data_IF_744031665231
#
_entry.id   IF_744031665231
#
_cell.length_a   1.000
_cell.length_b   1.000
_cell.length_c   1.000
_cell.angle_alpha   90.00
_cell.angle_beta   90.00
_cell.angle_gamma   90.00
#
_symmetry.space_group_name_H-M   'P 1'
#
loop_
_entity.id
_entity.type
_entity.pdbx_description
1 polymer ?
#
# COMPACT_ATOMS: atom_id res chain seq x y z
N UNK A 1 -40.40 -28.50 -42.63
CA UNK A 1 -39.68 -29.76 -42.00
C UNK A 1 -38.87 -30.21 -43.22
N UNK A 2 -38.86 -30.10 -44.15
CA UNK A 2 -37.33 -30.95 -44.90
C UNK A 2 -36.50 -29.38 -44.83
N UNK A 3 -36.71 -28.61 -45.01
CA UNK A 3 -35.84 -27.19 -45.78
C UNK A 3 -35.49 -26.93 -44.40
N UNK A 4 -36.18 -27.41 -43.07
CA UNK A 4 -35.47 -26.82 -42.01
C UNK A 4 -34.34 -27.09 -41.71
N UNK A 5 -34.40 -29.58 -41.69
CA UNK A 5 -33.68 -30.04 -41.29
C UNK A 5 -32.43 -30.13 -42.35
N UNK A 6 -32.31 -29.55 -42.96
CA UNK A 6 -31.41 -29.46 -44.61
C UNK A 6 -30.12 -28.14 -43.90
N UNK A 7 -30.88 -27.09 -43.31
CA UNK A 7 -30.73 -25.59 -42.93
C UNK A 7 -29.75 -26.18 -41.70
N UNK A 8 -30.16 -26.68 -40.57
CA UNK A 8 -29.75 -27.77 -39.42
C UNK A 8 -28.59 -28.41 -39.75
N UNK A 9 -28.49 -28.98 -40.71
CA UNK A 9 -27.54 -29.92 -41.08
C UNK A 9 -26.23 -29.09 -41.89
N UNK A 10 -26.72 -28.34 -42.78
CA UNK A 10 -26.01 -27.17 -43.30
C UNK A 10 -25.07 -26.58 -42.13
N UNK A 11 -25.66 -26.00 -40.94
CA UNK A 11 -25.08 -24.89 -39.81
C UNK A 11 -24.10 -25.78 -39.18
N UNK A 12 -24.90 -27.34 -38.66
CA UNK A 12 -24.23 -28.13 -38.10
C UNK A 12 -22.45 -28.65 -38.70
N UNK A 13 -22.30 -28.70 -39.40
CA UNK A 13 -21.67 -28.80 -41.07
C UNK A 13 -20.21 -28.23 -40.61
N UNK A 14 -20.98 -26.78 -40.62
CA UNK A 14 -20.14 -25.53 -40.68
C UNK A 14 -19.29 -25.29 -39.73
N UNK A 15 -20.04 -25.31 -38.73
CA UNK A 15 -19.64 -25.27 -37.46
C UNK A 15 -18.55 -26.52 -37.03
N UNK A 16 -18.68 -27.29 -37.10
CA UNK A 16 -18.06 -28.61 -37.56
C UNK A 16 -16.29 -28.50 -37.88
N UNK A 17 -16.82 -27.90 -39.08
CA UNK A 17 -15.68 -27.82 -39.82
C UNK A 17 -14.68 -26.60 -39.00
N UNK A 18 -15.42 -25.29 -39.11
CA UNK A 18 -14.74 -24.43 -38.45
C UNK A 18 -13.97 -24.53 -36.91
N UNK A 19 -14.55 -25.35 -35.99
CA UNK A 19 -13.97 -25.93 -34.82
C UNK A 19 -12.67 -26.20 -34.98
N UNK A 20 -12.39 -27.37 -36.35
CA UNK A 20 -11.16 -28.59 -35.81
C UNK A 20 -10.28 -27.60 -36.12
N UNK A 21 -10.05 -26.25 -37.34
CA UNK A 21 -8.91 -25.65 -37.64
C UNK A 21 -8.92 -24.35 -36.70
N UNK A 22 -10.11 -23.93 -35.83
CA UNK A 22 -9.76 -23.03 -34.91
C UNK A 22 -9.32 -23.15 -33.71
N UNK A 23 -9.77 -24.47 -32.81
CA UNK A 23 -9.18 -25.12 -31.78
C UNK A 23 -8.20 -25.65 -31.23
N UNK A 24 -7.37 -25.94 -32.71
CA UNK A 24 -6.45 -26.62 -32.84
C UNK A 24 -5.59 -25.46 -33.02
N UNK A 25 -5.02 -24.63 -33.59
CA UNK A 25 -4.35 -23.24 -33.78
C UNK A 25 -4.42 -22.26 -32.23
N UNK A 26 -5.77 -22.18 -32.24
CA UNK A 26 -6.08 -21.87 -30.61
C UNK A 26 -5.27 -21.91 -29.39
N UNK A 27 -5.07 -23.26 -28.97
CA UNK A 27 -4.51 -24.15 -28.01
C UNK A 27 -3.36 -24.25 -28.08
N UNK A 28 -2.90 -24.01 -29.32
CA UNK A 28 -0.78 -24.10 -29.77
C UNK A 28 -0.64 -22.21 -29.65
N UNK A 29 -1.01 -21.08 -29.22
CA UNK A 29 -1.11 -20.10 -28.50
C UNK A 29 -0.39 -20.27 -27.42
N UNK A 30 0.94 -19.34 -26.83
CA UNK A 30 1.52 -19.00 -25.61
C UNK A 30 0.28 -18.93 -24.75
N UNK A 31 0.72 -19.29 -23.58
CA UNK A 31 -0.43 -19.31 -21.88
C UNK A 31 -0.33 -17.43 -21.68
N UNK A 32 0.30 -17.08 -21.84
CA UNK A 32 0.76 -15.64 -21.82
C UNK A 32 0.73 -14.66 -23.05
N UNK A 33 0.14 -13.56 -23.04
CA UNK A 33 0.70 -12.62 -24.15
C UNK A 33 1.04 -11.27 -23.41
N UNK A 34 1.78 -10.68 -23.78
CA UNK A 34 2.47 -9.05 -23.56
C UNK A 34 1.46 -8.57 -24.05
N UNK A 35 1.18 -6.97 -23.53
CA UNK A 35 0.11 -5.85 -23.93
C UNK A 35 1.46 -4.61 -23.84
N UNK A 36 0.88 -4.15 -25.23
CA UNK A 36 1.64 -3.16 -25.75
C UNK A 36 1.62 -1.74 -24.51
N UNK A 37 2.30 -2.10 -23.59
CA UNK A 37 2.27 -0.75 -22.97
C UNK A 37 2.07 0.85 -23.43
N UNK A 38 0.91 1.53 -23.21
CA UNK A 38 0.93 2.97 -23.64
C UNK A 38 1.76 3.88 -22.42
N UNK A 39 2.05 3.27 -21.29
CA UNK A 39 2.70 3.59 -20.08
C UNK A 39 4.46 3.77 -20.30
N UNK A 40 5.39 4.62 -19.74
CA UNK A 40 6.66 4.80 -19.88
C UNK A 40 7.14 3.75 -18.12
N UNK A 41 6.05 2.80 -18.37
CA UNK A 41 6.41 1.73 -17.28
C UNK A 41 7.22 0.45 -17.58
N UNK A 42 8.70 0.66 -16.70
CA UNK A 42 9.64 -0.06 -16.63
C UNK A 42 9.31 -1.37 -17.15
N UNK A 43 7.88 -2.09 -16.63
CA UNK A 43 7.77 -3.53 -16.36
C UNK A 43 6.51 -3.62 -17.79
N UNK A 44 6.78 -4.78 -18.43
CA UNK A 44 6.51 -5.32 -19.53
C UNK A 44 4.97 -5.61 -18.83
N UNK A 45 3.83 -4.78 -19.19
CA UNK A 45 2.30 -5.94 -19.01
C UNK A 45 1.88 -7.16 -19.39
N UNK A 46 1.45 -7.89 -18.80
CA UNK A 46 0.74 -9.27 -19.74
C UNK A 46 -0.24 -9.42 -19.13
N UNK A 47 -0.95 -10.12 -19.98
CA UNK A 47 -2.35 -10.99 -19.46
C UNK A 47 -2.54 -12.71 -20.09
N UNK A 48 -3.44 -13.60 -19.85
CA UNK A 48 -3.67 -14.36 -19.96
C UNK A 48 -4.35 -14.62 -21.12
N UNK A 49 -3.92 -15.53 -22.22
CA UNK A 49 -3.57 -15.65 -24.02
C UNK A 49 -4.81 -16.65 -23.93
N UNK A 50 -6.18 -16.78 -23.53
CA UNK A 50 -7.26 -17.89 -23.94
C UNK A 50 -7.98 -17.56 -24.64
N UNK A 51 -7.98 -17.62 -25.79
CA UNK A 51 -9.07 -17.22 -27.32
C UNK A 51 -10.21 -17.33 -26.86
N UNK A 52 -11.35 -16.41 -26.73
CA UNK A 52 -12.63 -16.12 -26.46
C UNK A 52 -13.39 -17.17 -27.16
N UNK A 53 -12.71 -17.79 -28.70
CA UNK A 53 -13.47 -18.93 -29.76
C UNK A 53 -13.42 -19.99 -29.14
N UNK A 54 -12.70 -20.20 -27.78
CA UNK A 54 -12.25 -21.84 -27.29
C UNK A 54 -13.61 -21.79 -25.78
N UNK A 55 -13.40 -20.50 -25.72
CA UNK A 55 -14.84 -19.93 -24.03
C UNK A 55 -15.95 -20.83 -25.43
N UNK A 56 -16.33 -20.01 -26.25
CA UNK A 56 -17.56 -20.11 -27.47
C UNK A 56 -17.61 -21.22 -27.41
N UNK A 57 -16.57 -21.86 -28.05
CA UNK A 57 -16.60 -23.89 -27.39
C UNK A 57 -17.05 -24.68 -27.16
N UNK A 58 -16.26 -24.25 -25.37
CA UNK A 58 -16.61 -25.02 -24.53
C UNK A 58 -18.25 -24.53 -24.07
N UNK A 59 -18.84 -23.87 -24.52
CA UNK A 59 -20.37 -23.16 -24.31
C UNK A 59 -21.46 -23.82 -24.94
N UNK A 60 -21.01 -23.97 -26.12
CA UNK A 60 -21.48 -24.90 -27.45
C UNK A 60 -21.39 -26.22 -27.48
N UNK A 61 -20.13 -27.00 -26.91
CA UNK A 61 -20.40 -28.27 -26.70
C UNK A 61 -21.15 -28.51 -25.79
N UNK A 62 -21.08 -27.77 -24.56
CA UNK A 62 -22.17 -28.28 -23.48
C UNK A 62 -23.61 -28.26 -24.09
N UNK A 63 -23.92 -27.07 -24.51
CA UNK A 63 -25.31 -26.84 -25.06
C UNK A 63 -25.63 -27.94 -26.10
N UNK A 64 -24.91 -28.16 -27.05
CA UNK A 64 -25.07 -29.32 -27.65
C UNK A 64 -25.46 -31.11 -27.33
N UNK A 65 -24.33 -31.73 -26.35
CA UNK A 65 -24.60 -32.34 -25.48
C UNK A 65 -25.98 -32.38 -24.47
N UNK A 66 -26.59 -30.96 -23.93
CA UNK A 66 -27.79 -30.86 -23.16
C UNK A 66 -28.96 -31.05 -24.44
N UNK A 67 -28.71 -30.65 -25.49
CA UNK A 67 -30.13 -30.66 -26.36
C UNK A 67 -30.34 -32.19 -27.03
N UNK A 68 -28.87 -33.55 -26.96
CA UNK A 68 -28.76 -35.13 -27.44
C UNK A 68 -28.38 -34.47 -28.67
N UNK A 69 -27.35 -33.73 -29.27
CA UNK A 69 -27.25 -33.96 -30.32
C UNK A 69 -25.27 -34.18 -30.42
N UNK A 70 -25.42 -35.34 -31.11
CA UNK A 70 -23.84 -35.63 -31.10
C UNK A 70 -22.51 -34.30 -31.67
N UNK A 71 -21.06 -34.75 -31.07
CA UNK A 71 -20.27 -33.50 -31.32
C UNK A 71 -19.53 -34.37 -32.05
N UNK A 72 -18.69 -33.95 -32.78
CA UNK A 72 -17.32 -33.68 -33.31
C UNK A 72 -16.14 -34.51 -32.07
N UNK A 73 -15.39 -35.81 -32.66
CA UNK A 73 -14.60 -35.77 -31.45
C UNK A 73 -13.62 -35.07 -31.07
N UNK A 74 -13.39 -34.11 -31.64
CA UNK A 74 -11.98 -33.51 -31.91
C UNK A 74 -12.27 -31.83 -30.66
N UNK A 75 -13.88 -31.56 -31.14
CA UNK A 75 -14.45 -31.21 -29.93
C UNK A 75 -14.73 -31.08 -28.41
N UNK A 76 -15.14 -32.63 -28.62
CA UNK A 76 -15.55 -33.81 -27.69
C UNK A 76 -14.04 -33.63 -26.76
N UNK A 77 -12.75 -33.80 -27.14
CA UNK A 77 -11.98 -34.11 -26.55
C UNK A 77 -11.38 -32.90 -26.15
N UNK A 78 -11.32 -31.54 -26.32
CA UNK A 78 -11.21 -30.40 -25.58
C UNK A 78 -12.11 -30.01 -24.91
N UNK A 79 -13.62 -30.33 -24.62
CA UNK A 79 -14.67 -30.26 -24.13
C UNK A 79 -14.32 -31.10 -22.80
N UNK A 80 -13.41 -32.37 -23.17
CA UNK A 80 -13.07 -33.25 -21.69
C UNK A 80 -11.70 -32.62 -20.67
N UNK A 81 -11.63 -32.04 -21.33
CA UNK A 81 -10.21 -30.54 -20.54
C UNK A 81 -10.53 -29.25 -19.99
N UNK A 82 -12.38 -29.05 -19.91
CA UNK A 82 -12.67 -27.45 -19.49
C UNK A 82 -12.27 -27.70 -18.01
N UNK A 83 -12.09 -28.59 -17.42
CA UNK A 83 -12.21 -28.19 -15.79
C UNK A 83 -10.32 -27.74 -15.60
N UNK A 84 -9.75 -28.32 -16.19
CA UNK A 84 -8.21 -28.59 -16.41
C UNK A 84 -8.21 -26.96 -17.06
N UNK A 85 -8.63 -26.51 -18.30
CA UNK A 85 -8.40 -25.19 -18.66
C UNK A 85 -8.99 -24.49 -17.78
N UNK A 86 -9.82 -24.17 -16.92
CA UNK A 86 -10.57 -23.29 -16.40
C UNK A 86 -9.99 -23.10 -14.90
N UNK A 87 -9.03 -23.91 -14.16
CA UNK A 87 -8.38 -24.35 -12.85
C UNK A 87 -7.10 -23.06 -13.97
N UNK A 88 -6.42 -23.83 -15.09
CA UNK A 88 -5.19 -23.46 -15.23
C UNK A 88 -5.65 -21.67 -15.68
N UNK A 89 -6.49 -21.08 -16.38
CA UNK A 89 -6.90 -19.95 -16.49
C UNK A 89 -7.09 -19.14 -15.16
N UNK A 90 -7.91 -19.54 -14.07
CA UNK A 90 -8.14 -18.95 -13.06
C UNK A 90 -7.04 -19.03 -12.51
N UNK A 91 -5.88 -19.90 -12.50
CA UNK A 91 -4.71 -19.58 -11.67
C UNK A 91 -3.91 -18.09 -12.36
N UNK A 92 -3.76 -18.71 -14.07
CA UNK A 92 -2.83 -17.53 -14.34
C UNK A 92 -3.38 -16.06 -14.39
N UNK A 93 -4.97 -16.04 -14.46
CA UNK A 93 -5.24 -14.87 -13.86
C UNK A 93 -5.32 -13.83 -12.36
N UNK A 94 -5.17 -14.87 -11.51
CA UNK A 94 -4.51 -14.31 -10.34
C UNK A 94 -3.02 -14.04 -10.14
N UNK A 95 -1.78 -14.72 -10.76
CA UNK A 95 -0.62 -14.35 -11.00
C UNK A 95 -0.31 -13.26 -12.22
N UNK A 96 -1.01 -12.78 -12.77
CA UNK A 96 -1.30 -12.00 -14.23
C UNK A 96 -1.52 -10.77 -13.01
N UNK A 97 -2.76 -10.95 -12.90
CA UNK A 97 -3.34 -9.57 -11.63
C UNK A 97 -2.14 -9.53 -10.53
N UNK A 98 -1.50 -10.03 -9.72
CA UNK A 98 -0.62 -9.96 -8.77
C UNK A 98 0.77 -9.04 -9.41
N UNK A 99 1.10 -9.84 -10.54
CA UNK A 99 2.55 -9.33 -11.18
C UNK A 99 2.12 -7.75 -11.58
N UNK A 100 1.05 -7.56 -12.73
CA UNK A 100 0.60 -6.18 -13.23
C UNK A 100 0.12 -5.57 -11.87
N UNK A 101 0.13 -5.58 -10.36
CA UNK A 101 -0.20 -5.02 -9.59
C UNK A 101 1.15 -4.46 -9.16
N UNK A 102 2.11 -5.24 -8.73
CA UNK A 102 3.56 -5.48 -8.29
C UNK A 102 4.01 -4.02 -8.97
N UNK A 103 4.02 -3.90 -11.08
CA UNK A 103 4.32 -3.32 -11.53
C UNK A 103 3.90 -1.82 -11.24
N UNK A 104 2.56 -1.87 -11.05
CA UNK A 104 1.77 -0.39 -11.06
C UNK A 104 2.35 0.32 -9.54
N UNK A 105 2.67 -0.57 -8.45
CA UNK A 105 2.54 0.10 -6.78
C UNK A 105 3.82 -0.09 -6.37
N UNK A 106 4.70 -0.46 -6.82
CA UNK A 106 6.06 -0.34 -6.32
C UNK A 106 6.63 0.54 -6.05
N UNK A 107 6.97 1.12 -4.91
CA UNK A 107 8.12 2.30 -4.76
C UNK A 107 9.41 2.02 -5.20
N UNK A 108 10.43 3.12 -5.76
CA UNK A 108 11.43 2.97 -5.99
C UNK A 108 12.58 2.12 -5.59
N UNK A 109 12.59 2.38 -4.08
CA UNK A 109 12.67 2.50 -2.64
C UNK A 109 12.58 0.60 -2.54
N UNK A 110 11.22 -0.03 -3.04
CA UNK A 110 10.90 -1.14 -2.76
C UNK A 110 10.72 -2.05 -3.73
N UNK A 111 11.27 -1.90 -5.43
CA UNK A 111 11.82 -2.17 -6.25
C UNK A 111 13.22 -2.57 -5.95
N UNK A 112 14.27 -2.07 -5.16
CA UNK A 112 15.20 -2.02 -5.04
C UNK A 112 15.88 -3.22 -4.02
N UNK A 113 14.85 -3.30 -3.18
CA UNK A 113 15.02 -4.58 -2.10
C UNK A 113 14.35 -5.94 -2.36
N UNK A 114 14.02 -5.84 -3.64
CA UNK A 114 13.08 -7.19 -3.96
C UNK A 114 13.32 -7.30 -5.86
N UNK A 115 14.70 -6.44 -5.94
CA UNK A 115 15.03 -6.68 -7.37
C UNK A 115 15.12 -7.91 -8.06
N UNK A 116 15.99 -8.43 -7.10
CA UNK A 116 16.63 -10.07 -7.27
C UNK A 116 15.39 -10.95 -7.61
N UNK A 117 14.41 -10.81 -6.27
CA UNK A 117 13.65 -11.85 -6.57
C UNK A 117 12.37 -11.63 -7.60
N UNK A 118 12.30 -9.88 -8.18
CA UNK A 118 11.41 -10.17 -9.08
C UNK A 118 11.65 -10.31 -10.68
N UNK A 119 13.65 -10.20 -10.66
CA UNK A 119 14.02 -10.40 -11.80
C UNK A 119 14.08 -12.00 -11.88
N UNK A 120 13.69 -12.79 -11.18
CA UNK A 120 13.53 -14.59 -11.07
C UNK A 120 11.91 -14.58 -10.93
N UNK A 121 11.47 -13.90 -10.53
CA UNK A 121 10.08 -14.16 -10.90
C UNK A 121 9.30 -13.86 -12.28
N UNK A 122 10.05 -12.81 -12.95
CA UNK A 122 9.68 -12.26 -14.32
C UNK A 122 10.60 -13.27 -15.39
N UNK A 123 11.80 -14.09 -15.20
CA UNK A 123 12.48 -14.72 -15.79
C UNK A 123 11.46 -16.62 -15.67
N UNK A 124 10.51 -16.90 -14.61
CA UNK A 124 10.05 -17.52 -14.46
C UNK A 124 8.52 -17.92 -14.93
N UNK A 125 8.25 -16.65 -15.43
CA UNK A 125 7.01 -16.41 -16.42
C UNK A 125 7.24 -16.50 -17.98
N UNK A 126 9.01 -16.11 -18.35
CA UNK A 126 8.81 -16.00 -19.82
C UNK A 126 8.85 -17.32 -20.51
N UNK A 127 8.60 -19.54 -19.95
CA UNK A 127 8.26 -19.94 -20.15
C UNK A 127 6.89 -19.64 -21.07
N UNK A 128 5.90 -19.02 -19.68
CA UNK A 128 4.11 -18.60 -20.96
C UNK A 128 4.13 -18.20 -21.58
N UNK A 129 5.34 -17.05 -22.05
CA UNK A 129 5.20 -16.25 -22.72
C UNK A 129 5.67 -16.48 -23.98
N UNK A 130 6.53 -17.97 -24.30
CA UNK A 130 7.33 -17.81 -25.63
C UNK A 130 7.30 -19.63 -25.84
N UNK A 131 7.30 -20.11 -24.92
CA UNK A 131 7.42 -21.80 -25.51
C UNK A 131 6.16 -22.86 -24.80
N UNK A 132 5.18 -22.09 -23.78
CA UNK A 132 4.57 -23.05 -23.20
C UNK A 132 2.70 -22.75 -23.75
N UNK A 133 2.32 -23.63 -24.01
CA UNK A 133 1.09 -23.62 -24.51
C UNK A 133 -0.22 -24.42 -23.85
N UNK A 134 -1.48 -24.49 -24.37
CA UNK A 134 -2.36 -24.93 -23.84
C UNK A 134 -2.30 -26.77 -23.57
N UNK A 135 -1.56 -27.04 -24.58
CA UNK A 135 -1.43 -28.44 -24.28
C UNK A 135 -0.07 -29.28 -23.78
N UNK A 136 0.67 -28.18 -23.08
CA UNK A 136 1.79 -29.02 -22.98
C UNK A 136 1.65 -29.72 -21.53
N UNK A 137 2.27 -30.71 -21.15
CA UNK A 137 2.60 -31.33 -20.29
C UNK A 137 3.31 -30.62 -18.67
N UNK A 138 3.91 -29.47 -18.80
CA UNK A 138 4.63 -28.83 -18.01
C UNK A 138 3.73 -27.78 -17.20
N UNK A 139 2.27 -27.45 -18.23
CA UNK A 139 1.72 -26.32 -17.84
C UNK A 139 1.48 -26.40 -15.96
N UNK A 140 1.25 -27.56 -15.18
CA UNK A 140 0.75 -27.56 -13.75
C UNK A 140 1.97 -27.00 -13.05
N UNK A 141 3.21 -27.20 -13.44
CA UNK A 141 4.31 -27.53 -12.65
C UNK A 141 4.91 -25.77 -13.00
N UNK A 142 4.91 -25.44 -13.92
CA UNK A 142 5.04 -23.54 -14.62
C UNK A 142 3.45 -22.98 -13.98
N UNK A 143 2.66 -23.42 -13.79
CA UNK A 143 1.62 -22.22 -12.82
C UNK A 143 1.96 -22.44 -11.40
N UNK A 144 2.15 -23.58 -10.55
CA UNK A 144 2.69 -23.81 -9.43
C UNK A 144 3.68 -22.98 -8.99
N UNK A 145 4.83 -22.88 -9.66
CA UNK A 145 6.05 -22.27 -9.75
C UNK A 145 5.71 -20.66 -9.57
N UNK A 146 5.15 -20.20 -10.75
CA UNK A 146 4.82 -18.70 -11.07
C UNK A 146 3.94 -18.27 -10.15
N UNK A 147 2.79 -19.02 -9.22
CA UNK A 147 2.04 -18.82 -8.35
C UNK A 147 2.48 -18.42 -6.82
N UNK A 148 3.77 -19.40 -6.54
CA UNK A 148 4.52 -19.28 -5.51
C UNK A 148 5.42 -18.01 -5.50
N UNK A 149 6.13 -17.97 -6.60
CA UNK A 149 7.13 -17.03 -6.75
C UNK A 149 6.20 -15.29 -6.45
N UNK A 150 5.66 -15.31 -7.45
CA UNK A 150 4.98 -13.78 -7.62
C UNK A 150 3.93 -13.85 -6.44
N UNK A 151 3.34 -14.48 -6.34
CA UNK A 151 2.88 -14.80 -4.65
C UNK A 151 3.37 -14.08 -3.55
N UNK A 152 4.28 -14.73 -3.52
CA UNK A 152 5.42 -14.14 -2.59
C UNK A 152 5.60 -13.13 -2.36
N UNK A 153 6.06 -12.26 -3.85
CA UNK A 153 6.26 -10.73 -3.80
C UNK A 153 4.95 -10.07 -3.70
N UNK A 154 4.43 -10.30 -3.80
CA UNK A 154 2.96 -9.80 -3.51
C UNK A 154 1.99 -9.57 -2.07
N UNK A 155 2.88 -10.63 -1.60
CA UNK A 155 2.39 -10.29 -0.28
C UNK A 155 3.54 -9.60 0.75
N UNK A 156 4.93 -10.36 0.26
CA UNK A 156 5.69 -9.26 1.21
C UNK A 156 5.10 -7.66 0.71
N UNK A 157 4.87 -7.13 -0.48
CA UNK A 157 5.13 -5.88 -0.77
C UNK A 157 3.25 -5.05 -0.46
N UNK A 158 2.25 -6.36 -0.45
CA UNK A 158 1.20 -5.86 0.30
C UNK A 158 1.32 -5.63 1.65
N UNK A 159 2.01 -6.56 2.28
CA UNK A 159 2.34 -6.22 3.83
C UNK A 159 3.17 -5.00 4.13
N UNK A 160 4.04 -4.70 3.44
CA UNK A 160 4.97 -3.66 3.91
C UNK A 160 3.70 -2.72 3.21
N UNK A 161 3.26 -2.37 2.39
CA UNK A 161 2.30 -1.15 2.07
C UNK A 161 1.58 -0.73 3.05
N UNK A 162 0.68 -2.11 3.58
CA UNK A 162 -0.19 -1.87 4.67
C UNK A 162 0.85 -1.23 5.89
N UNK A 163 1.39 -1.63 6.91
CA UNK A 163 2.48 -1.06 7.89
C UNK A 163 2.86 0.24 7.37
N UNK A 164 3.11 0.55 6.15
CA UNK A 164 3.45 2.26 6.05
C UNK A 164 1.64 3.08 6.50
N UNK A 165 1.29 2.15 5.50
CA UNK A 165 -0.43 2.48 5.79
C UNK A 165 -0.65 3.06 7.28
N UNK A 166 -0.63 1.60 7.84
CA UNK A 166 -0.85 2.20 9.14
C UNK A 166 0.17 3.32 10.02
N UNK A 167 1.23 3.38 9.76
CA UNK A 167 2.00 4.64 10.02
C UNK A 167 1.64 5.88 9.70
N UNK A 168 1.62 5.84 8.63
CA UNK A 168 0.73 7.31 7.60
C UNK A 168 -1.16 7.53 8.35
N UNK A 169 -1.76 6.50 9.23
CA UNK A 169 -2.66 6.85 9.87
C UNK A 169 -2.35 7.16 11.49
N UNK A 170 -2.14 6.59 11.32
CA UNK A 170 -1.35 6.79 12.95
C UNK A 170 -0.98 8.72 13.12
N UNK A 171 0.08 8.45 12.07
CA UNK A 171 0.20 10.07 11.97
C UNK A 171 -0.24 11.26 11.75
N UNK A 172 -1.47 10.97 11.07
CA UNK A 172 -2.46 11.33 10.37
C UNK A 172 -3.58 11.90 11.54
N UNK A 173 -3.77 11.13 12.81
CA UNK A 173 -4.45 10.92 13.48
C UNK A 173 -3.79 11.58 15.10
N UNK A 174 -2.68 11.11 14.67
CA UNK A 174 -1.84 13.01 15.79
C UNK A 174 -2.22 14.34 15.46
N UNK A 175 -2.27 14.58 13.81
CA UNK A 175 -2.41 15.72 13.62
C UNK A 175 -3.49 17.09 14.34
N UNK A 176 -4.21 16.38 15.40
CA UNK A 176 -4.87 17.02 16.05
C UNK A 176 -4.16 18.25 16.79
N UNK A 177 -4.35 19.53 17.36
CA UNK A 177 -3.47 20.37 18.05
C UNK A 177 -3.54 19.74 19.49
N UNK A 178 -2.15 20.15 19.80
CA UNK A 178 -1.87 19.68 21.36
C UNK A 178 -2.55 19.96 22.72
N UNK A 179 -3.14 21.35 22.13
CA UNK A 179 -3.87 22.51 22.65
C UNK A 179 -5.32 22.43 22.59
N UNK A 180 -6.21 22.39 23.15
CA UNK A 180 -7.83 22.48 22.60
C UNK A 180 -8.46 23.38 23.27
N UNK A 181 -8.85 24.25 22.54
CA UNK A 181 -9.76 25.48 23.48
C UNK A 181 -11.07 24.85 22.00
N UNK A 182 -11.88 24.46 22.98
CA UNK A 182 -13.39 25.02 21.72
C UNK A 182 -13.69 26.40 21.75
N UNK A 183 -13.92 27.18 20.60
CA UNK A 183 -14.51 28.53 20.54
C UNK A 183 -15.43 29.11 21.58
N UNK A 184 -16.63 28.15 21.99
CA UNK A 184 -17.20 28.25 23.11
C UNK A 184 -17.11 27.86 24.47
N UNK A 185 -16.22 27.86 24.44
CA UNK A 185 -15.57 27.52 25.86
C UNK A 185 -15.49 28.57 26.77
N UNK A 186 -15.66 29.43 27.22
CA UNK A 186 -15.89 31.41 28.14
C UNK A 186 -14.88 30.82 28.86
N UNK A 187 -14.11 29.79 29.66
CA UNK A 187 -13.13 29.56 30.52
C UNK A 187 -11.85 29.95 29.88
N UNK A 188 -11.06 30.88 30.77
CA UNK A 188 -9.73 31.46 30.59
C UNK A 188 -9.03 30.33 30.23
N UNK A 189 -7.98 30.27 29.71
CA UNK A 189 -6.67 29.57 29.99
C UNK A 189 -6.07 29.10 31.03
N UNK A 190 -5.93 28.05 31.52
CA UNK A 190 -5.68 28.52 32.31
C UNK A 190 -4.06 27.26 32.13
N UNK A 191 -2.62 28.25 32.61
CA UNK A 191 -1.75 27.43 31.94
C UNK A 191 -0.92 26.11 32.34
N UNK A 192 -1.25 25.76 33.50
CA UNK A 192 -0.98 24.34 34.00
C UNK A 192 -1.95 23.44 33.50
N UNK A 193 -3.09 23.72 32.80
CA UNK A 193 -3.73 22.35 32.21
C UNK A 193 -3.40 22.48 30.39
N UNK A 194 -3.00 23.65 30.26
CA UNK A 194 -2.33 23.28 28.79
C UNK A 194 -1.06 22.43 28.86
N UNK A 195 -0.02 22.71 30.13
CA UNK A 195 1.30 21.94 30.03
C UNK A 195 1.01 20.60 30.00
N UNK A 196 -0.38 20.41 31.04
CA UNK A 196 -0.38 19.01 31.20
C UNK A 196 -0.88 17.88 30.18
N UNK A 197 -1.91 18.87 29.15
CA UNK A 197 -2.36 18.78 28.20
C UNK A 197 -1.56 18.54 26.69
N UNK A 198 -0.22 19.05 26.67
CA UNK A 198 0.90 18.90 25.95
C UNK A 198 1.57 17.54 25.96
N UNK A 199 1.98 17.92 27.76
CA UNK A 199 2.86 16.41 28.12
C UNK A 199 2.05 15.17 28.03
N UNK A 200 0.70 14.84 28.49
CA UNK A 200 -0.01 13.92 27.81
C UNK A 200 -0.29 13.32 25.80
N UNK A 201 -0.12 14.73 25.27
CA UNK A 201 0.30 14.05 24.14
C UNK A 201 1.39 13.51 23.83
N UNK A 202 2.38 14.35 24.48
CA UNK A 202 4.17 14.24 24.29
C UNK A 202 4.27 12.24 24.52
N UNK A 203 3.53 11.89 25.78
CA UNK A 203 3.65 10.69 26.34
C UNK A 203 2.79 9.96 25.29
N UNK A 204 1.26 10.37 25.07
CA UNK A 204 1.09 9.06 23.63
C UNK A 204 1.56 9.11 22.37
N UNK A 205 2.48 10.26 22.38
CA UNK A 205 3.61 10.02 20.40
C UNK A 205 4.64 8.99 21.13
N UNK A 206 5.11 9.25 22.24
CA UNK A 206 6.61 8.42 23.21
C UNK A 206 5.72 6.90 22.93
N UNK A 207 4.52 6.67 23.43
CA UNK A 207 3.84 5.19 24.18
C UNK A 207 4.02 4.82 22.35
N UNK A 208 2.96 5.56 21.16
CA UNK A 208 3.03 5.43 19.94
C UNK A 208 4.23 4.84 19.14
N UNK A 209 5.51 5.63 19.52
CA UNK A 209 6.52 5.54 19.05
C UNK A 209 6.99 4.27 18.49
N UNK A 210 7.06 3.28 19.81
CA UNK A 210 6.90 1.71 19.83
C UNK A 210 6.56 1.13 18.84
N UNK A 211 5.35 0.90 18.50
CA UNK A 211 4.68 0.09 17.60
C UNK A 211 4.92 0.96 16.05
N UNK A 212 5.17 2.24 16.03
CA UNK A 212 6.25 2.31 14.87
C UNK A 212 7.42 1.62 13.92
N UNK A 213 8.02 1.55 14.97
CA UNK A 213 9.39 0.40 15.18
C UNK A 213 8.93 -0.82 14.76
N UNK A 214 8.13 -1.04 15.57
CA UNK A 214 7.74 -2.67 15.61
C UNK A 214 7.40 -2.96 14.06
N UNK A 215 6.66 -1.94 13.48
CA UNK A 215 6.10 -1.97 12.11
C UNK A 215 7.05 -2.00 10.58
N UNK A 216 8.18 -0.50 11.31
CA UNK A 216 9.49 -0.98 10.34
C UNK A 216 10.17 -2.27 10.68
N UNK A 217 10.50 -2.75 11.51
CA UNK A 217 11.42 -4.04 12.31
C UNK A 217 10.16 -5.46 11.28
N UNK A 218 9.10 -5.04 11.04
CA UNK A 218 8.19 -6.26 10.54
C UNK A 218 8.53 -5.85 8.81
N UNK A 219 8.53 -4.67 8.36
CA UNK A 219 8.84 -4.74 7.15
C UNK A 219 10.56 -5.45 6.79
N UNK A 220 11.91 -4.91 7.74
CA UNK A 220 12.69 -5.21 7.51
C UNK A 220 12.69 -7.47 8.02
N UNK A 221 11.75 -7.74 8.28
CA UNK A 221 11.77 -9.02 8.75
C UNK A 221 10.87 -9.49 7.29
N UNK A 222 10.03 -9.05 6.66
CA UNK A 222 9.64 -9.00 5.47
C UNK A 222 10.36 -9.75 3.90
N UNK A 223 11.94 -8.19 4.31
CA UNK A 223 12.98 -8.06 3.41
C UNK A 223 14.66 -9.03 4.06
N UNK A 224 13.95 -9.54 4.63
CA UNK A 224 15.20 -10.80 5.80
C UNK A 224 16.01 -11.13 4.72
N UNK A 225 15.83 -11.23 3.99
CA UNK A 225 17.49 -11.94 2.64
C UNK A 225 18.11 -10.45 2.36
N UNK A 226 18.15 -9.34 2.74
CA UNK A 226 19.29 -8.08 2.76
C UNK A 226 19.59 -7.68 4.14
N UNK A 227 20.48 -7.56 3.66
CA UNK A 227 21.83 -6.85 5.25
C UNK A 227 21.31 -5.94 5.29
N UNK A 228 21.38 -5.62 6.89
CA UNK A 228 20.95 -4.02 7.13
C UNK A 228 21.90 -3.21 7.56
N UNK A 229 22.66 -3.38 6.55
CA UNK A 229 23.67 -2.53 5.90
C UNK A 229 23.70 -2.08 4.25
N UNK A 230 22.71 -2.79 3.89
CA UNK A 230 22.10 -2.75 2.36
C UNK A 230 21.84 -1.12 2.13
N UNK A 231 22.89 -0.73 1.02
CA UNK A 231 22.28 0.41 0.51
C UNK A 231 20.42 0.99 0.48
N UNK A 232 20.11 -0.10 -0.57
CA UNK A 232 18.68 -0.49 -0.59
C UNK A 232 17.93 -0.04 0.58
N UNK A 233 18.13 -0.67 1.88
CA UNK A 233 17.41 -0.93 2.58
C UNK A 233 17.39 0.47 3.82
N UNK A 234 18.39 1.06 3.61
CA UNK A 234 19.13 2.46 4.08
C UNK A 234 17.84 3.50 3.43
N UNK A 235 18.29 3.53 2.34
CA UNK A 235 17.48 4.32 1.35
C UNK A 235 15.59 4.16 1.55
N UNK A 236 15.16 3.02 1.66
CA UNK A 236 13.71 2.64 2.52
C UNK A 236 13.74 3.12 3.92
N UNK A 237 14.72 2.73 4.44
CA UNK A 237 14.93 3.42 5.80
C UNK A 237 14.28 5.04 5.63
N UNK A 238 15.44 5.64 4.63
CA UNK A 238 15.51 7.40 4.81
C UNK A 238 13.73 7.59 4.09
N UNK A 239 12.96 7.09 3.02
CA UNK A 239 12.12 7.23 3.20
C UNK A 239 10.88 6.97 4.04
N UNK A 240 11.19 5.95 5.00
CA UNK A 240 9.80 5.44 5.96
C UNK A 240 9.99 6.94 6.98
N UNK A 241 11.46 7.29 6.78
CA UNK A 241 11.64 8.45 7.87
C UNK A 241 11.22 9.95 7.66
N UNK A 242 11.28 9.89 6.30
CA UNK A 242 10.57 11.20 5.71
C UNK A 242 9.45 11.29 5.60
N UNK A 243 8.76 10.01 5.93
CA UNK A 243 7.49 9.98 6.00
C UNK A 243 6.75 10.31 7.48
N UNK A 244 7.26 10.14 8.50
CA UNK A 244 7.27 9.97 9.79
C UNK A 244 7.48 11.75 10.44
N UNK A 245 8.89 12.09 9.50
CA UNK A 245 8.95 14.00 9.62
C UNK A 245 8.41 15.11 9.29
N UNK A 246 7.65 14.37 7.86
CA UNK A 246 5.94 15.15 7.41
C UNK A 246 5.12 14.99 8.72
N UNK A 247 5.01 13.43 8.53
CA UNK A 247 3.79 13.57 9.68
C UNK A 247 4.18 14.63 11.18
N UNK A 248 5.20 14.54 11.37
CA UNK A 248 5.58 15.35 12.94
C UNK A 248 5.32 16.98 12.89
N UNK A 249 5.89 17.17 10.83
CA UNK A 249 5.46 18.89 11.05
C UNK A 249 4.02 19.12 10.92
N UNK A 250 3.20 18.07 10.59
CA UNK A 250 2.10 18.73 10.06
C UNK A 250 1.47 18.38 11.28
N UNK A 251 1.90 17.79 13.01
CA UNK A 251 1.41 17.90 14.08
C UNK A 251 1.75 19.40 14.68
N UNK A 252 3.25 19.36 14.37
CA UNK A 252 3.58 20.95 15.18
C UNK A 252 2.61 22.17 14.17
N UNK A 253 2.62 21.81 13.12
CA UNK A 253 2.20 23.18 12.49
C UNK A 253 0.37 23.39 12.83
N UNK A 254 -0.32 22.33 12.97
CA UNK A 254 -1.77 22.58 13.61
C UNK A 254 -1.90 22.50 15.01
N UNK A 255 -0.74 22.43 15.61
CA UNK A 255 -0.51 23.19 17.20
C UNK A 255 -0.19 24.68 17.23
N UNK A 256 0.44 24.95 15.78
CA UNK A 256 1.24 26.44 15.97
C UNK A 256 0.12 27.51 15.17
N UNK A 257 -0.82 26.76 14.39
CA UNK A 257 -1.48 27.77 13.92
C UNK A 257 -2.96 27.83 14.60
N UNK A 258 -3.52 26.71 15.25
CA UNK A 258 -4.17 27.08 16.61
C UNK A 258 -3.81 27.82 17.47
N UNK A 259 -2.75 27.84 17.88
CA UNK A 259 -2.10 29.08 18.99
C UNK A 259 -2.28 30.26 18.01
N UNK A 260 -1.99 30.53 16.89
CA UNK A 260 -2.12 31.68 16.23
C UNK A 260 -3.50 32.19 15.94
N UNK A 261 -4.67 31.25 15.54
CA UNK A 261 -5.58 31.50 15.45
C UNK A 261 -6.62 31.87 16.90
N UNK A 262 -6.44 31.71 18.14
CA UNK A 262 -6.35 32.17 19.61
C UNK A 262 -5.60 33.16 19.89
N UNK A 263 -4.45 33.53 19.59
CA UNK A 263 -4.03 35.03 19.44
C UNK A 263 -4.71 36.05 18.58
N UNK A 264 -5.15 35.86 17.21
CA UNK A 264 -5.52 36.44 16.31
C UNK A 264 -6.84 37.94 16.90
N UNK A 265 -6.89 39.01 16.00
CA UNK A 265 -7.98 40.08 16.39
C UNK A 265 -8.80 39.67 16.33
N UNK A 266 -9.65 38.32 16.09
CA UNK A 266 -11.11 38.23 15.19
C UNK A 266 -11.90 37.33 16.76
N UNK A 267 -11.04 37.65 18.11
CA UNK A 267 -12.38 36.81 18.69
C UNK A 267 -12.99 37.69 19.84
N UNK A 268 -13.93 37.30 19.78
CA UNK A 268 -14.64 38.25 21.08
C UNK A 268 -14.41 37.67 22.58
N UNK A 269 -13.55 36.81 22.61
CA UNK A 269 -13.58 35.80 24.33
C UNK A 269 -11.88 36.33 24.80
N UNK A 270 -11.97 36.62 25.76
CA UNK A 270 -10.53 36.84 26.25
C UNK A 270 -9.78 35.71 26.47
N UNK A 271 -8.37 35.46 26.11
CA UNK A 271 -7.86 34.25 26.09
C UNK A 271 -6.80 34.18 27.81
N UNK A 272 -6.82 35.16 28.14
CA UNK A 272 -6.07 35.04 29.10
C UNK A 272 -6.00 36.81 30.34
N UNK A 273 -6.26 36.36 31.75
CA UNK A 273 -6.35 37.72 32.52
C UNK A 273 -4.92 38.17 32.90
N UNK A 274 -5.14 39.55 33.16
CA UNK A 274 -4.06 40.27 33.49
C UNK A 274 -4.05 41.09 34.03
N UNK A 275 -4.13 41.32 35.65
CA UNK A 275 -4.66 41.92 37.00
C UNK A 275 -3.06 42.94 36.87
N UNK A 276 -3.36 44.24 37.39
CA UNK A 276 -2.77 45.08 37.22
C UNK A 276 -2.33 45.36 38.92
N UNK A 277 -1.74 45.06 39.99
CA UNK A 277 -1.59 45.41 41.20
C UNK A 277 -0.82 46.31 41.95
N UNK A 278 -0.96 46.96 42.84
CA UNK A 278 -0.04 47.52 43.41
C UNK A 278 0.83 46.80 44.36
N UNK A 279 1.62 46.87 43.89
CA UNK A 279 2.91 45.67 44.90
C UNK A 279 3.80 46.99 45.57
N UNK A 280 3.84 46.67 47.01
CA UNK A 280 4.32 48.19 48.02
C UNK A 280 4.54 49.03 47.27
N UNK A 281 4.96 49.67 46.22
CA UNK A 281 5.11 51.37 45.37
C UNK A 281 4.98 51.48 44.05
N UNK A 282 4.81 50.41 43.51
CA UNK A 282 5.19 50.18 42.20
C UNK A 282 3.52 49.22 41.89
N UNK A 283 3.05 49.76 40.40
CA UNK A 283 1.63 48.89 39.62
C UNK A 283 3.15 47.77 38.89
N UNK A 284 2.74 46.64 38.98
CA UNK A 284 2.89 45.93 38.83
C UNK A 284 2.03 45.12 38.02
N UNK A 285 2.11 44.43 37.10
CA UNK A 285 1.11 43.03 36.19
C UNK A 285 1.21 41.84 36.38
N UNK A 286 0.22 41.16 37.12
CA UNK A 286 0.14 39.64 37.59
C UNK A 286 -0.63 38.78 36.40
N UNK A 287 -0.04 37.84 35.52
CA UNK A 287 1.35 37.71 35.51
C UNK A 287 1.47 39.05 34.91
N UNK A 288 3.21 38.83 34.73
CA UNK A 288 4.08 40.19 34.32
C UNK A 288 4.22 39.91 32.77
N UNK A 289 4.33 41.22 32.59
CA UNK A 289 3.96 41.55 30.64
C UNK A 289 5.33 41.72 30.27
N UNK A 290 6.73 41.85 31.01
CA UNK A 290 7.85 42.11 31.01
C UNK A 290 8.82 40.76 30.49
N UNK A 291 9.36 40.74 29.44
CA UNK A 291 9.90 39.59 28.44
C UNK A 291 11.03 39.10 29.71
N UNK A 292 11.38 39.24 31.15
CA UNK A 292 12.65 39.19 31.17
C UNK A 292 12.61 38.46 33.06
N UNK A 293 11.08 38.85 33.53
CA UNK A 293 10.88 37.78 34.49
C UNK A 293 9.78 36.45 34.30
N UNK A 294 10.12 36.15 34.90
CA UNK A 294 9.94 34.00 34.86
C UNK A 294 8.82 33.87 35.23
N UNK A 295 7.88 33.25 34.75
CA UNK A 295 6.39 33.27 34.76
C UNK A 295 5.58 34.38 34.39
N UNK A 296 6.41 35.18 33.38
CA UNK A 296 5.74 36.15 32.45
C UNK A 296 4.85 35.74 31.28
N UNK A 297 3.89 36.56 31.08
CA UNK A 297 2.80 35.70 29.48
C UNK A 297 4.03 35.47 28.51
N UNK A 298 4.78 35.85 28.03
CA UNK A 298 6.09 35.91 26.68
C UNK A 298 6.38 34.34 27.31
N UNK A 299 7.35 33.93 28.36
CA UNK A 299 7.38 32.82 28.89
C UNK A 299 6.53 31.76 28.89
N UNK A 300 5.53 32.10 29.42
CA UNK A 300 4.43 31.22 29.09
C UNK A 300 4.24 30.48 27.59
N UNK A 301 3.73 31.37 26.82
CA UNK A 301 3.53 30.99 25.27
C UNK A 301 5.22 30.21 24.87
N UNK A 302 6.48 30.94 25.24
CA UNK A 302 7.61 30.05 24.63
C UNK A 302 7.50 28.59 25.71
N UNK A 303 6.67 28.30 26.69
CA UNK A 303 6.59 26.83 27.06
C UNK A 303 5.71 25.94 26.33
N UNK A 304 4.95 26.39 25.93
CA UNK A 304 3.51 25.91 25.16
C UNK A 304 4.21 25.51 24.20
N UNK A 305 4.84 26.60 23.20
CA UNK A 305 5.94 26.72 21.67
C UNK A 305 6.75 25.12 21.51
N UNK A 306 7.78 25.73 22.84
CA UNK A 306 8.80 24.60 23.59
C UNK A 306 7.94 22.89 23.37
N UNK A 307 6.67 22.90 23.98
CA UNK A 307 6.13 21.51 24.19
C UNK A 307 5.38 20.90 22.80
N UNK A 308 5.28 22.11 22.19
CA UNK A 308 4.98 21.35 20.53
C UNK A 308 5.83 21.16 20.12
N UNK A 309 7.21 21.37 20.29
CA UNK A 309 8.40 21.09 19.43
C UNK A 309 8.81 19.59 20.18
N UNK A 310 8.48 19.59 20.98
CA UNK A 310 9.04 18.12 22.20
C UNK A 310 8.65 16.72 21.92
N UNK A 311 7.25 16.80 20.73
CA UNK A 311 6.71 15.62 20.39
C UNK A 311 7.62 15.31 19.02
N UNK A 312 8.63 15.95 18.70
CA UNK A 312 9.61 15.50 17.78
C UNK A 312 10.51 15.07 18.06
N UNK A 313 11.15 14.97 19.62
CA UNK A 313 12.04 14.37 20.35
C UNK A 313 11.06 12.88 20.76
N UNK A 314 9.67 12.96 21.00
CA UNK A 314 8.96 11.85 21.65
C UNK A 314 8.94 10.56 20.66
N UNK A 315 9.53 10.70 19.54
CA UNK A 315 9.71 10.06 18.43
C UNK A 315 10.86 9.18 18.46
N UNK A 316 11.24 7.92 18.35
CA UNK A 316 12.54 7.08 17.84
C UNK A 316 13.04 7.39 16.62
N UNK A 317 13.91 7.62 16.43
CA UNK A 317 14.71 7.50 14.89
C UNK A 317 13.99 6.30 14.32
N UNK A 318 13.99 6.04 12.99
CA UNK A 318 13.77 4.37 12.70
C UNK A 318 15.09 4.39 11.76
N UNK A 319 15.91 5.34 11.63
CA UNK A 319 17.34 5.34 10.50
C UNK A 319 18.06 4.63 11.17
N UNK A 320 18.11 4.81 12.09
CA UNK A 320 19.12 4.42 13.31
C UNK A 320 19.48 3.04 13.03
N UNK A 321 20.54 2.44 12.05
CA UNK A 321 21.18 1.22 11.92
C UNK A 321 21.99 0.70 13.22
N UNK A 322 21.19 0.36 14.48
CA UNK A 322 21.77 -0.42 15.94
C UNK A 322 23.22 -1.41 14.91
N UNK A 323 24.39 -0.32 15.33
CA UNK A 323 26.16 -1.69 15.02
C UNK A 323 25.07 -2.22 16.17
N UNK A 324 24.88 -3.89 15.67
CA UNK A 324 25.36 -4.83 17.08
C UNK A 324 26.74 -4.63 17.81
N UNK A 325 26.59 -4.46 19.32
CA UNK A 325 28.10 -4.37 19.58
C UNK A 325 28.75 -5.83 19.82
N UNK A 326 29.72 -5.54 18.81
CA UNK A 326 30.37 -7.04 19.00
C UNK A 326 31.27 -7.45 20.19
N UNK A 327 30.91 -8.63 20.70
CA UNK A 327 31.08 -9.09 22.30
C UNK A 327 32.35 -9.71 21.69
N UNK A 328 33.49 -8.65 21.40
CA UNK A 328 34.77 -9.15 21.01
C UNK A 328 35.91 -8.09 21.75
N UNK A 329 36.17 -8.27 23.41
CA UNK A 329 37.06 -7.92 24.12
C UNK A 329 36.93 -8.52 24.93
#
# INVERSE_FOLDING_TARGET
MRELNAYETEKYKLWARDIDLTSAEKLDLPLLRKEDSLDHSAYIRISVNFDPALVALLREVRYLQSVGIEVPPEAQEVYSQTDVFQKHVGTLTTVVEQYNWLADNMLPEEEALIAHELDEATQRLEPGLKQLNWKSEGVEEFLKQSSESVGELYRKLTAAHNNLREITNKLKSWAAPMMKRDPKDRKMVNPQDVNDRIAARVNEFKKGSSRLQELVEQNRVLFSDIDAQNDAWINYLKMVSKLIIEGLVRIVRASMEHLKNLMGASHDEPLYEVKLLLQKSSLDFVPSISSSQEGSLRTMVRTWVKGFFSAASAIQRVDIVKKDDDPCC
#
